data_IF_367330282250
#
_entry.id   IF_367330282250
#
_cell.length_a   1.000
_cell.length_b   1.000
_cell.length_c   1.000
_cell.angle_alpha   90.00
_cell.angle_beta   90.00
_cell.angle_gamma   90.00
#
_symmetry.space_group_name_H-M   'P 1'
#
loop_
_entity.id
_entity.type
_entity.pdbx_description
1 polymer ?
#
# COMPACT_ATOMS: atom_id res chain seq x y z
N UNK A 1 -3.17 -13.87 -24.06
CA UNK A 1 -3.84 -13.29 -23.66
C UNK A 1 -5.41 -12.83 -24.52
N UNK A 2 -5.51 -12.89 -25.36
CA UNK A 2 -6.83 -12.58 -25.95
C UNK A 2 -7.62 -13.91 -25.63
N UNK A 3 -7.14 -15.09 -25.68
CA UNK A 3 -7.91 -16.37 -25.98
C UNK A 3 -8.19 -16.47 -24.12
N UNK A 4 -7.37 -16.09 -23.75
CA UNK A 4 -7.66 -16.18 -22.43
C UNK A 4 -8.94 -15.02 -22.14
N UNK A 5 -9.25 -13.90 -22.52
CA UNK A 5 -10.83 -13.59 -22.73
C UNK A 5 -11.45 -14.49 -23.13
N UNK A 6 -11.20 -14.81 -24.43
CA UNK A 6 -12.46 -15.61 -24.96
C UNK A 6 -12.92 -16.58 -24.12
N UNK A 7 -11.87 -17.15 -23.39
CA UNK A 7 -11.99 -18.68 -22.52
C UNK A 7 -12.61 -17.83 -21.26
N UNK A 8 -12.74 -16.94 -21.09
CA UNK A 8 -13.20 -16.22 -19.64
C UNK A 8 -14.54 -15.37 -19.94
N UNK A 9 -15.07 -15.57 -20.60
CA UNK A 9 -16.07 -14.52 -21.37
C UNK A 9 -17.12 -14.29 -20.31
N UNK A 10 -17.19 -15.15 -19.15
CA UNK A 10 -18.04 -15.15 -17.50
C UNK A 10 -18.39 -14.16 -16.79
N UNK A 11 -16.44 -13.56 -17.09
CA UNK A 11 -15.38 -12.68 -16.33
C UNK A 11 -15.86 -11.01 -16.99
N UNK A 12 -15.13 -11.55 -17.95
CA UNK A 12 -14.69 -10.32 -19.02
C UNK A 12 -15.81 -10.63 -19.99
N UNK A 13 -15.92 -8.86 -19.96
CA UNK A 13 -17.76 -8.11 -21.20
C UNK A 13 -17.06 -7.16 -21.48
N UNK A 14 -17.17 -6.78 -23.10
CA UNK A 14 -17.13 -5.39 -24.22
C UNK A 14 -18.54 -5.31 -23.79
N UNK A 15 -19.17 -4.05 -23.66
CA UNK A 15 -20.20 -3.06 -24.09
C UNK A 15 -20.41 -2.07 -24.63
N UNK A 16 -21.24 -1.35 -24.90
CA UNK A 16 -21.38 0.13 -25.44
C UNK A 16 -21.48 0.95 -24.35
N UNK A 17 -21.32 2.41 -24.23
CA UNK A 17 -21.23 3.11 -23.36
C UNK A 17 -22.81 3.33 -23.17
N UNK A 18 -23.96 3.31 -23.89
CA UNK A 18 -25.38 3.27 -23.71
C UNK A 18 -25.66 2.24 -22.77
N UNK A 19 -25.12 0.94 -23.02
CA UNK A 19 -25.48 0.27 -21.41
C UNK A 19 -25.38 0.44 -20.04
N UNK A 20 -24.41 1.63 -19.89
CA UNK A 20 -24.14 2.19 -18.70
C UNK A 20 -25.74 2.76 -18.72
N UNK A 21 -25.89 2.34 -16.56
CA UNK A 21 -27.14 2.51 -16.23
C UNK A 21 -26.95 4.34 -16.32
N UNK A 22 -28.20 4.92 -16.83
CA UNK A 22 -28.24 5.64 -16.87
C UNK A 22 -28.96 6.86 -15.33
N UNK A 23 -28.91 5.86 -13.80
CA UNK A 23 -29.01 7.13 -13.11
C UNK A 23 -27.67 6.60 -12.04
N UNK A 24 -26.83 6.68 -12.17
CA UNK A 24 -25.76 6.24 -11.56
C UNK A 24 -25.11 7.73 -11.04
N UNK A 25 -25.30 7.99 -9.67
CA UNK A 25 -24.69 9.02 -9.25
C UNK A 25 -23.31 8.80 -9.04
N UNK A 26 -22.28 9.59 -10.09
CA UNK A 26 -21.48 10.08 -10.48
C UNK A 26 -20.65 10.96 -9.38
N UNK A 27 -19.36 9.90 -8.54
CA UNK A 27 -18.58 11.29 -7.71
C UNK A 27 -17.23 11.13 -8.50
N UNK A 28 -16.90 12.47 -8.23
CA UNK A 28 -15.12 13.05 -8.56
C UNK A 28 -14.36 13.04 -7.33
N UNK A 29 -14.82 13.33 -6.18
CA UNK A 29 -14.22 13.55 -4.87
C UNK A 29 -13.36 14.81 -4.64
N UNK A 30 -13.76 16.06 -5.67
CA UNK A 30 -12.69 16.62 -5.66
C UNK A 30 -13.23 18.35 -4.36
N UNK A 31 -14.32 17.28 -3.87
CA UNK A 31 -14.91 18.22 -2.85
C UNK A 31 -14.75 18.04 -1.32
N UNK A 32 -13.62 16.91 -1.39
CA UNK A 32 -12.33 16.84 -0.28
C UNK A 32 -11.91 17.69 -0.34
N UNK A 33 -11.10 18.41 0.85
CA UNK A 33 -9.95 18.95 1.28
C UNK A 33 -8.75 18.91 0.93
N UNK A 34 -8.10 19.79 0.70
CA UNK A 34 -6.70 19.44 0.19
C UNK A 34 -6.05 19.51 1.45
N UNK A 35 -5.21 18.44 1.47
CA UNK A 35 -4.29 17.94 2.58
C UNK A 35 -3.04 17.99 2.72
N UNK A 36 -2.08 18.80 1.17
CA UNK A 36 -0.66 18.99 1.29
C UNK A 36 -0.56 20.61 1.49
N UNK A 37 0.41 21.11 1.44
CA UNK A 37 0.74 22.82 2.36
C UNK A 37 1.06 23.29 0.67
N UNK A 38 0.55 24.45 0.28
CA UNK A 38 1.39 25.33 -1.07
C UNK A 38 2.63 25.55 -0.68
N UNK A 39 3.20 25.40 0.70
CA UNK A 39 4.24 25.96 1.37
C UNK A 39 5.75 24.82 1.12
N UNK A 40 5.03 23.95 0.76
CA UNK A 40 6.47 22.75 0.53
C UNK A 40 6.80 23.05 -0.72
N UNK A 41 8.47 22.94 -0.51
CA UNK A 41 9.49 22.94 -1.18
C UNK A 41 9.43 21.74 -1.89
N UNK A 42 9.49 21.79 -3.10
CA UNK A 42 10.63 20.76 -4.26
C UNK A 42 12.07 21.27 -4.24
N UNK A 43 12.37 20.28 -4.25
CA UNK A 43 14.04 19.67 -4.83
C UNK A 43 14.76 18.79 -3.42
N UNK A 44 15.81 18.40 -4.05
CA UNK A 44 16.86 18.00 -3.04
C UNK A 44 16.64 16.05 -3.29
N UNK A 45 17.47 15.69 -1.95
CA UNK A 45 17.01 14.64 -1.85
C UNK A 45 17.11 13.85 -0.67
N UNK A 46 15.12 12.76 -0.47
CA UNK A 46 15.24 12.73 0.93
C UNK A 46 16.08 11.07 0.52
N UNK A 47 17.10 11.00 2.09
CA UNK A 47 17.76 9.92 2.34
C UNK A 47 16.85 9.43 3.03
N UNK A 48 16.78 8.03 3.30
CA UNK A 48 16.06 6.85 3.90
C UNK A 48 16.92 5.59 3.78
N UNK A 49 16.63 4.84 4.52
CA UNK A 49 17.42 3.60 4.95
C UNK A 49 16.07 2.24 4.80
N UNK A 50 17.26 1.09 3.96
CA UNK A 50 16.18 -0.17 4.19
C UNK A 50 17.22 -1.32 5.17
N UNK A 51 16.81 -2.55 5.92
CA UNK A 51 17.47 -3.19 6.62
C UNK A 51 18.66 -4.31 5.59
N UNK A 52 17.50 -4.72 4.20
CA UNK A 52 17.97 -5.26 3.38
C UNK A 52 17.90 -4.74 2.11
N UNK A 53 18.61 -5.25 1.16
CA UNK A 53 18.71 -4.92 -0.61
C UNK A 53 17.98 -5.68 -1.02
N UNK A 54 16.90 -5.04 -1.66
CA UNK A 54 15.63 -6.07 -2.65
C UNK A 54 16.32 -7.28 -2.83
N UNK A 55 15.85 -8.64 -3.20
CA UNK A 55 15.61 -9.36 -4.14
C UNK A 55 15.41 -9.58 -5.61
N UNK A 56 14.63 -8.56 -5.73
CA UNK A 56 13.76 -8.34 -6.97
C UNK A 56 13.19 -6.77 -7.03
N UNK A 57 12.83 -6.13 -8.05
CA UNK A 57 12.08 -5.10 -8.11
C UNK A 57 10.63 -5.36 -9.20
N UNK A 58 10.52 -6.37 -9.08
CA UNK A 58 9.14 -6.97 -9.22
C UNK A 58 8.03 -6.74 -8.00
N UNK A 59 7.21 -6.36 -8.16
CA UNK A 59 6.01 -5.75 -7.18
C UNK A 59 5.38 -7.30 -7.01
N UNK A 60 5.08 -8.28 -7.79
CA UNK A 60 4.91 -9.33 -7.39
C UNK A 60 5.04 -10.67 -7.63
N UNK A 61 5.21 -11.76 -6.98
CA UNK A 61 5.68 -12.76 -6.90
C UNK A 61 6.89 -13.48 -5.70
N UNK A 62 7.61 -14.09 -5.67
CA UNK A 62 8.98 -14.89 -5.10
C UNK A 62 9.54 -13.38 -4.64
N UNK A 63 10.15 -12.96 -3.54
CA UNK A 63 11.05 -12.13 -3.13
C UNK A 63 10.63 -10.82 -3.30
N UNK A 64 9.03 -10.37 -4.03
CA UNK A 64 8.92 -9.47 -4.37
C UNK A 64 8.32 -8.73 -2.77
N UNK A 65 7.55 -9.15 -1.85
CA UNK A 65 7.39 -8.74 -0.71
C UNK A 65 8.13 -8.23 0.44
N UNK A 66 9.04 -7.50 -0.42
CA UNK A 66 10.09 -7.02 0.86
C UNK A 66 10.01 -5.39 0.94
N UNK A 67 10.82 -4.84 1.86
CA UNK A 67 10.28 -3.69 2.04
C UNK A 67 10.41 -2.25 0.81
N UNK A 68 11.33 -2.70 -0.19
CA UNK A 68 11.51 -2.40 -0.87
C UNK A 68 10.63 -1.77 -1.76
N UNK A 69 9.46 -2.60 -2.09
CA UNK A 69 8.60 -2.63 -2.78
C UNK A 69 7.34 -1.40 -2.37
N UNK A 70 7.69 -1.05 -1.21
CA UNK A 70 6.61 0.55 -0.93
C UNK A 70 6.92 1.37 -1.85
N UNK A 71 8.27 1.16 -1.83
CA UNK A 71 8.87 2.39 -2.93
C UNK A 71 8.50 2.38 -4.35
N UNK A 72 8.31 1.41 -4.70
CA UNK A 72 7.92 0.78 -5.86
C UNK A 72 6.37 0.91 -6.50
N UNK A 73 5.54 0.56 -5.43
CA UNK A 73 4.50 0.22 -5.65
C UNK A 73 3.40 0.88 -4.60
N UNK A 74 3.14 0.84 -3.19
CA UNK A 74 2.65 1.21 -2.59
C UNK A 74 2.50 2.63 -1.84
N UNK A 75 3.32 3.19 -1.76
CA UNK A 75 3.67 4.92 -1.45
C UNK A 75 3.72 5.61 -3.27
N UNK A 76 3.98 4.87 -4.02
CA UNK A 76 4.10 5.67 -5.40
C UNK A 76 3.50 5.61 -6.51
N UNK A 77 2.29 3.97 -6.66
CA UNK A 77 1.74 3.99 -7.45
C UNK A 77 -0.01 4.43 -7.76
N UNK A 78 -0.37 5.00 -8.59
CA UNK A 78 -2.02 5.30 -7.94
C UNK A 78 -3.10 3.85 -8.38
N UNK A 79 -4.29 4.15 -7.37
CA UNK A 79 -5.06 3.49 -7.42
C UNK A 79 -5.84 3.87 -8.37
N UNK A 80 -7.43 3.29 -8.33
CA UNK A 80 -8.50 3.72 -9.33
C UNK A 80 -9.09 5.33 -8.42
N UNK A 81 -9.00 5.10 -7.07
CA UNK A 81 -9.67 5.92 -6.27
C UNK A 81 -8.50 6.06 -4.63
N UNK A 82 -8.13 6.55 -4.03
CA UNK A 82 -7.43 7.07 -3.08
C UNK A 82 -8.24 7.78 -1.50
N UNK A 83 -8.24 6.56 -0.63
CA UNK A 83 -8.91 7.20 0.55
C UNK A 83 -8.33 8.32 1.09
N UNK A 84 -8.80 9.35 1.80
CA UNK A 84 -8.34 10.80 2.08
C UNK A 84 -8.02 10.78 3.67
N UNK A 85 -6.67 10.76 3.85
CA UNK A 85 -6.07 10.76 5.55
C UNK A 85 -6.54 11.35 6.21
N UNK A 86 -7.61 12.56 6.11
CA UNK A 86 -8.51 13.12 7.42
C UNK A 86 -9.69 13.04 7.12
N UNK A 87 -10.07 12.38 6.15
CA UNK A 87 -11.52 11.86 6.68
C UNK A 87 -12.22 10.80 5.48
N UNK A 88 -13.46 10.12 6.01
CA UNK A 88 -13.98 9.01 5.96
C UNK A 88 -14.06 8.99 4.05
N UNK A 89 -13.90 10.42 3.10
CA UNK A 89 -13.84 10.27 2.09
C UNK A 89 -12.59 9.51 1.04
N UNK A 90 -13.15 9.42 0.09
CA UNK A 90 -12.30 9.65 -1.52
C UNK A 90 -11.89 10.12 -2.41
N UNK A 91 -10.68 10.70 -2.69
CA UNK A 91 -9.93 11.68 -3.62
C UNK A 91 -9.68 10.69 -5.02
N UNK A 92 -9.46 11.72 -6.31
CA UNK A 92 -9.37 10.95 -7.40
C UNK A 92 -7.89 10.52 -7.43
N UNK A 93 -7.73 9.07 -7.96
CA UNK A 93 -6.60 8.49 -8.56
C UNK A 93 -6.16 8.50 -9.95
N UNK A 94 -6.17 7.42 -10.22
CA UNK A 94 -6.55 7.08 -11.72
C UNK A 94 -7.73 7.31 -12.55
N UNK A 95 -8.73 7.17 -11.53
CA UNK A 95 -10.04 7.56 -11.64
C UNK A 95 -10.57 9.05 -11.72
N UNK A 96 -10.88 10.39 -12.66
CA UNK A 96 -11.34 11.33 -12.60
C UNK A 96 -12.78 11.35 -11.95
N UNK A 97 -13.45 9.95 -12.35
CA UNK A 97 -14.81 9.81 -11.35
C UNK A 97 -15.39 8.39 -11.39
N UNK A 98 -15.85 8.16 -10.60
CA UNK A 98 -16.66 6.71 -10.41
C UNK A 98 -18.60 6.34 -9.64
N UNK A 99 -18.42 5.45 -10.07
CA UNK A 99 -20.58 5.30 -9.62
C UNK A 99 -20.66 4.11 -9.00
N UNK A 100 -20.96 3.61 -7.80
CA UNK A 100 -21.35 2.13 -7.47
C UNK A 100 -23.01 2.48 -7.69
N UNK A 101 -22.88 1.41 -8.39
CA UNK A 101 -24.34 0.76 -8.80
C UNK A 101 -25.39 0.43 -7.30
N UNK A 102 -26.36 0.21 -7.19
CA UNK A 102 -27.31 -0.32 -6.40
C UNK A 102 -27.23 -1.37 -5.75
N UNK A 103 -26.70 -2.55 -6.88
CA UNK A 103 -26.22 -3.65 -6.13
C UNK A 103 -25.27 -3.75 -5.30
N UNK A 104 -24.59 -2.37 -4.80
CA UNK A 104 -23.69 -2.19 -3.98
C UNK A 104 -22.59 -3.59 -4.37
N UNK A 105 -22.08 -3.59 -5.25
CA UNK A 105 -21.16 -5.02 -5.82
C UNK A 105 -20.63 -4.35 -6.76
N UNK A 106 -21.43 -3.42 -7.82
CA UNK A 106 -20.15 -2.94 -9.12
C UNK A 106 -20.06 -1.91 -9.12
N UNK A 107 -19.06 -1.05 -9.24
CA UNK A 107 -18.67 -0.15 -9.52
C UNK A 107 -18.13 0.13 -11.00
N UNK A 108 -18.51 1.66 -11.51
CA UNK A 108 -18.18 2.15 -12.65
C UNK A 108 -17.22 3.40 -12.15
N UNK A 109 -16.09 3.01 -13.23
CA UNK A 109 -14.47 3.88 -13.22
C UNK A 109 -14.78 4.96 -14.77
N UNK A 110 -14.24 5.98 -14.73
CA UNK A 110 -13.73 6.96 -16.01
C UNK A 110 -12.53 7.76 -15.73
N UNK A 111 -11.55 7.07 -15.89
CA UNK A 111 -10.27 7.21 -16.27
C UNK A 111 -9.70 8.25 -16.28
N UNK A 112 -8.81 9.02 -15.61
CA UNK A 112 -8.42 10.46 -15.94
C UNK A 112 -7.58 10.39 -17.98
N UNK A 113 -8.63 11.27 -18.83
CA UNK A 113 -7.65 11.06 -20.06
C UNK A 113 -5.89 11.28 -19.77
N UNK A 114 -5.58 11.97 -18.82
CA UNK A 114 -4.39 12.22 -18.66
C UNK A 114 -3.32 11.48 -18.15
N UNK A 115 -3.86 10.06 -17.50
CA UNK A 115 -3.33 9.61 -16.79
C UNK A 115 -2.39 8.76 -17.89
N UNK A 116 -1.02 8.73 -17.16
CA UNK A 116 0.27 8.39 -18.05
C UNK A 116 1.03 7.34 -17.39
N UNK A 117 1.42 6.22 -17.93
CA UNK A 117 2.89 5.79 -17.33
C UNK A 117 3.91 5.99 -17.46
N UNK A 118 5.68 6.25 -16.82
CA UNK A 118 6.38 6.65 -16.68
C UNK A 118 7.36 6.36 -17.87
N UNK A 119 6.59 5.50 -18.64
CA UNK A 119 7.58 5.29 -19.70
C UNK A 119 6.71 6.14 -20.95
N UNK A 120 5.40 6.69 -20.87
CA UNK A 120 4.93 7.56 -21.08
C UNK A 120 3.35 7.60 -21.99
N UNK A 121 3.20 5.69 -21.89
CA UNK A 121 2.31 5.39 -22.56
C UNK A 121 1.08 5.46 -21.82
N UNK A 122 -0.19 5.49 -22.28
CA UNK A 122 -1.48 6.02 -21.52
C UNK A 122 -2.07 4.46 -20.78
N UNK A 123 -2.33 5.13 -19.30
CA UNK A 123 -3.06 3.95 -18.90
C UNK A 123 -4.73 4.16 -19.32
N UNK A 124 -4.92 2.48 -20.14
CA UNK A 124 -6.19 2.27 -20.86
C UNK A 124 -7.15 1.21 -19.50
N UNK A 125 -8.65 1.21 -19.68
CA UNK A 125 -9.34 0.37 -19.36
C UNK A 125 -9.08 -0.93 -19.47
N UNK A 126 -8.27 -1.82 -20.38
CA UNK A 126 -7.73 -2.84 -20.78
C UNK A 126 -7.06 -3.75 -20.29
N UNK A 127 -6.18 -2.28 -19.31
CA UNK A 127 -5.37 -3.03 -18.35
C UNK A 127 -6.01 -3.40 -16.90
N UNK A 128 -6.71 -2.96 -16.67
CA UNK A 128 -7.74 -3.60 -15.96
C UNK A 128 -8.13 -5.10 -16.19
N UNK A 129 -8.19 -5.33 -17.44
CA UNK A 129 -8.77 -7.06 -17.96
C UNK A 129 -7.48 -7.39 -17.79
N UNK A 130 -6.27 -6.62 -18.48
CA UNK A 130 -5.05 -7.39 -17.98
C UNK A 130 -4.25 -7.60 -16.68
N UNK A 131 -4.60 -6.90 -15.70
CA UNK A 131 -4.51 -6.97 -14.48
C UNK A 131 -4.85 -8.01 -14.15
N UNK A 132 -6.24 -8.25 -14.12
CA UNK A 132 -6.77 -10.11 -13.90
C UNK A 132 -6.15 -11.42 -14.78
N UNK A 133 -6.04 -10.95 -15.85
CA UNK A 133 -4.93 -12.18 -16.55
C UNK A 133 -3.71 -12.09 -15.94
N UNK A 134 -3.07 -11.43 -15.29
CA UNK A 134 -1.98 -11.48 -14.59
C UNK A 134 -1.81 -11.98 -13.55
N UNK A 135 -2.73 -11.82 -12.25
CA UNK A 135 -2.82 -12.21 -11.49
C UNK A 135 -3.32 -13.84 -10.92
N UNK A 136 -4.00 -14.06 -11.90
CA UNK A 136 -4.85 -15.26 -12.14
C UNK A 136 -3.94 -16.07 -12.94
N UNK A 137 -2.18 -15.52 -13.52
CA UNK A 137 -1.74 -16.25 -14.44
C UNK A 137 -0.68 -17.21 -12.85
N UNK A 138 -0.59 -18.36 -13.33
CA UNK A 138 0.42 -19.57 -12.34
C UNK A 138 2.15 -18.67 -12.58
N UNK A 139 1.83 -17.91 -13.87
CA UNK A 139 3.68 -17.70 -14.35
C UNK A 139 4.17 -16.43 -13.00
N UNK A 140 3.50 -15.91 -12.60
CA UNK A 140 3.78 -15.17 -11.20
C UNK A 140 3.94 -15.84 -9.56
N UNK A 141 3.44 -17.32 -10.26
CA UNK A 141 3.74 -17.92 -8.58
C UNK A 141 3.84 -17.19 -7.29
N UNK A 142 2.39 -16.16 -7.38
CA UNK A 142 1.76 -15.67 -5.86
C UNK A 142 0.48 -16.25 -5.53
N UNK A 143 0.65 -17.14 -4.87
CA UNK A 143 -0.61 -18.15 -4.88
C UNK A 143 -1.75 -17.08 -3.62
N UNK A 144 -1.51 -16.51 -3.38
CA UNK A 144 -2.72 -15.66 -2.45
C UNK A 144 -2.82 -14.48 -3.51
N UNK A 145 -1.75 -13.80 -4.12
CA UNK A 145 -2.39 -13.11 -5.21
C UNK A 145 -3.66 -13.80 -6.32
N UNK A 146 -3.20 -14.83 -7.06
CA UNK A 146 -4.07 -16.07 -7.44
C UNK A 146 -5.37 -16.03 -6.94
N UNK A 147 -5.71 -16.41 -5.60
CA UNK A 147 -6.38 -16.70 -4.70
C UNK A 147 -7.58 -15.26 -4.74
N UNK A 148 -6.82 -14.38 -3.92
CA UNK A 148 -7.25 -13.00 -4.12
C UNK A 148 -7.87 -12.02 -4.99
N UNK A 149 -7.87 -12.72 -6.60
CA UNK A 149 -8.24 -12.06 -8.00
C UNK A 149 -8.83 -13.49 -8.27
N UNK A 150 -9.00 -14.46 -7.43
CA UNK A 150 -9.54 -15.75 -8.18
C UNK A 150 -11.18 -15.04 -8.49
N UNK A 151 -12.12 -15.94 -9.62
CA UNK A 151 -13.38 -15.56 -10.16
C UNK A 151 -14.81 -15.59 -9.04
N UNK A 152 -14.61 -15.97 -7.81
CA UNK A 152 -15.43 -16.30 -6.42
C UNK A 152 -15.13 -14.76 -5.99
N UNK A 153 -14.05 -13.83 -6.03
CA UNK A 153 -14.14 -12.56 -5.33
C UNK A 153 -14.69 -11.48 -6.77
N UNK A 154 -13.92 -11.75 -7.75
CA UNK A 154 -14.07 -10.77 -8.60
C UNK A 154 -14.49 -11.27 -9.51
N UNK A 155 -15.92 -11.23 -9.93
CA UNK A 155 -17.39 -11.20 -10.85
C UNK A 155 -16.81 -11.15 -12.20
N UNK A 156 -16.86 -9.97 -12.37
CA UNK A 156 -16.75 -9.48 -13.59
C UNK A 156 -16.31 -7.85 -13.49
N UNK A 157 -15.47 -8.15 -14.93
CA UNK A 157 -14.64 -6.67 -15.25
C UNK A 157 -15.54 -6.42 -16.75
N UNK A 158 -16.24 -5.52 -17.15
CA UNK A 158 -16.35 -4.76 -18.13
C UNK A 158 -16.14 -3.79 -18.77
N UNK A 159 -15.43 -3.63 -20.41
CA UNK A 159 -14.75 -2.27 -20.57
C UNK A 159 -16.03 -1.77 -21.42
N UNK A 160 -16.10 -0.44 -21.54
CA UNK A 160 -17.38 0.22 -22.38
C UNK A 160 -16.13 1.24 -23.18
N UNK A 161 -15.37 1.75 -23.35
CA UNK A 161 -14.18 2.57 -24.31
C UNK A 161 -13.09 2.53 -23.78
N UNK A 162 -11.84 2.87 -23.94
CA UNK A 162 -10.32 3.40 -23.82
C UNK A 162 -10.07 3.45 -22.00
N UNK A 163 -11.23 4.19 -21.93
CA UNK A 163 -11.13 4.97 -21.05
C UNK A 163 -12.61 4.77 -19.12
N UNK A 164 -13.25 3.89 -19.80
CA UNK A 164 -14.71 3.46 -19.15
C UNK A 164 -15.01 2.00 -18.99
N UNK A 165 -14.94 1.55 -17.51
CA UNK A 165 -15.13 0.46 -17.32
C UNK A 165 -15.44 0.38 -16.32
N UNK A 166 -16.05 -1.14 -15.33
CA UNK A 166 -16.61 -1.14 -14.07
C UNK A 166 -16.34 -2.52 -13.69
N UNK A 167 -15.89 -3.20 -12.35
CA UNK A 167 -15.58 -4.11 -11.31
C UNK A 167 -16.58 -4.37 -11.37
N UNK A 168 -17.07 -5.33 -10.79
CA UNK A 168 -18.20 -6.36 -9.55
C UNK A 168 -17.82 -7.46 -8.87
N UNK A 169 -17.74 -7.02 -7.64
CA UNK A 169 -17.38 -7.97 -6.68
C UNK A 169 -18.39 -8.82 -6.16
N UNK A 170 -17.51 -9.66 -5.37
CA UNK A 170 -18.90 -10.77 -5.30
C UNK A 170 -19.64 -10.72 -4.29
N UNK A 171 -19.22 -9.22 -3.21
CA UNK A 171 -20.81 -9.19 -2.21
C UNK A 171 -20.58 -7.93 -1.81
N UNK A 172 -21.72 -7.22 -1.85
CA UNK A 172 -22.06 -5.97 -1.39
C UNK A 172 -21.66 -5.21 -0.19
N UNK A 173 -20.74 -4.20 -0.05
CA UNK A 173 -19.85 -3.69 0.56
C UNK A 173 -20.24 -1.77 0.62
N UNK A 174 -20.53 -1.39 2.04
CA UNK A 174 -20.27 -0.12 1.84
C UNK A 174 -19.54 0.69 1.09
N UNK A 175 -18.01 -0.20 1.89
CA UNK A 175 -16.36 0.57 1.39
C UNK A 175 -16.12 -0.27 -0.24
N UNK A 176 -17.14 -0.42 -1.23
CA UNK A 176 -16.97 -1.31 -2.35
C UNK A 176 -16.24 -0.68 -3.48
N UNK A 177 -16.19 1.03 -3.40
CA UNK A 177 -15.34 1.45 -4.23
C UNK A 177 -13.80 1.16 -3.77
N UNK A 178 -13.49 1.30 -2.55
CA UNK A 178 -11.94 1.14 -2.08
C UNK A 178 -11.51 -0.26 -2.36
N UNK A 179 -12.70 -1.23 -2.34
CA UNK A 179 -12.15 -2.44 -2.46
C UNK A 179 -12.00 -3.00 -3.79
N UNK A 180 -12.13 -2.26 -4.99
CA UNK A 180 -12.20 -2.33 -6.73
C UNK A 180 -11.56 -1.48 -6.95
N UNK A 181 -10.79 -0.70 -6.20
CA UNK A 181 -9.46 0.54 -6.15
C UNK A 181 -8.41 -0.55 -6.56
N UNK A 182 -8.48 -1.06 -7.54
CA UNK A 182 -6.97 -1.35 -7.91
C UNK A 182 -6.22 -0.55 -8.72
N UNK A 183 -5.22 -1.18 -8.75
CA UNK A 183 -3.64 -0.34 -9.56
C UNK A 183 -3.89 -1.27 -11.10
N UNK A 184 -3.41 -0.72 -12.07
CA UNK A 184 -3.78 -1.42 -13.32
C UNK A 184 -2.23 -2.26 -13.49
N UNK A 185 -2.23 -2.74 -14.24
CA UNK A 185 -1.09 -4.00 -14.66
C UNK A 185 -0.23 -3.17 -16.40
N UNK A 186 0.85 -2.90 -16.64
CA UNK A 186 0.97 -2.60 -17.70
C UNK A 186 1.31 -3.42 -18.74
N UNK A 187 -0.29 -3.51 -20.02
CA UNK A 187 -0.13 -4.90 -20.80
C UNK A 187 0.90 -4.78 -21.63
N UNK A 188 1.47 -3.26 -22.18
CA UNK A 188 2.73 -3.19 -22.93
C UNK A 188 4.01 -3.57 -22.47
N UNK A 189 4.26 -3.50 -21.18
CA UNK A 189 5.51 -3.74 -20.84
C UNK A 189 5.43 -5.57 -20.49
N UNK A 190 4.54 -5.93 -20.42
CA UNK A 190 4.87 -7.43 -19.77
C UNK A 190 4.42 -8.55 -20.67
N UNK A 191 2.96 -8.26 -21.53
CA UNK A 191 3.07 -8.74 -22.43
C UNK A 191 2.04 -10.12 -21.83
N UNK A 192 2.25 -10.85 -23.00
CA UNK A 192 1.82 -12.95 -22.63
C UNK A 192 2.91 -13.10 -21.44
N UNK A 193 2.44 -13.70 -20.49
CA UNK A 193 3.13 -14.16 -18.99
C UNK A 193 3.19 -16.10 -19.54
N UNK A 194 4.77 -16.38 -19.72
CA UNK A 194 5.26 -17.54 -19.76
C UNK A 194 6.35 -17.89 -17.91
N UNK A 195 6.74 -18.97 -18.60
CA UNK A 195 8.21 -20.33 -17.31
C UNK A 195 9.04 -18.35 -17.24
N UNK A 196 9.26 -17.75 -18.33
CA UNK A 196 10.37 -16.86 -18.18
C UNK A 196 10.22 -15.31 -16.75
N UNK A 197 8.38 -15.34 -16.59
CA UNK A 197 8.44 -14.08 -15.90
C UNK A 197 9.54 -13.70 -14.89
N UNK A 198 9.91 -14.69 -14.07
CA UNK A 198 10.67 -14.72 -12.60
C UNK A 198 12.06 -14.15 -13.00
N UNK A 199 12.87 -14.62 -13.83
CA UNK A 199 13.31 -14.40 -14.69
C UNK A 199 13.92 -12.57 -15.69
N UNK A 200 12.71 -12.63 -16.46
CA UNK A 200 12.92 -11.69 -17.18
C UNK A 200 12.62 -10.59 -16.69
N UNK A 201 11.59 -9.98 -15.31
CA UNK A 201 11.56 -9.15 -14.90
C UNK A 201 11.94 -8.87 -13.38
N UNK A 202 12.96 -9.43 -13.06
CA UNK A 202 14.00 -9.76 -11.69
C UNK A 202 14.21 -8.44 -11.55
N UNK A 203 14.98 -7.86 -12.47
CA UNK A 203 15.83 -6.17 -12.55
C UNK A 203 15.19 -5.39 -12.99
N UNK A 204 14.43 -5.45 -14.12
CA UNK A 204 13.53 -4.38 -15.05
C UNK A 204 12.47 -3.93 -13.96
N UNK A 205 12.52 -2.66 -13.96
CA UNK A 205 11.91 -2.14 -13.31
C UNK A 205 10.34 -1.71 -14.40
N UNK A 206 9.61 -2.19 -13.31
CA UNK A 206 7.76 -1.58 -13.68
C UNK A 206 7.52 -0.46 -14.43
N UNK A 207 6.78 0.27 -15.79
CA UNK A 207 6.20 1.52 -15.53
C UNK A 207 5.29 1.67 -14.67
N UNK A 208 5.39 2.74 -14.07
CA UNK A 208 4.47 3.37 -13.02
C UNK A 208 3.78 4.45 -13.07
N UNK A 209 2.70 4.21 -12.67
CA UNK A 209 2.00 6.00 -12.77
C UNK A 209 2.03 6.51 -11.89
N UNK A 210 2.98 6.91 -10.64
CA UNK A 210 3.25 7.12 -9.98
C UNK A 210 4.66 8.56 -9.95
N UNK A 211 4.87 9.12 -9.41
CA UNK A 211 5.97 10.13 -9.62
C UNK A 211 6.99 9.96 -9.55
N UNK A 212 7.65 8.74 -9.36
CA UNK A 212 9.30 8.36 -8.93
C UNK A 212 9.19 7.09 -9.30
N UNK A 213 10.86 7.11 -10.40
CA UNK A 213 11.06 5.80 -11.19
C UNK A 213 12.61 5.64 -10.34
N UNK A 214 12.82 4.32 -10.72
CA UNK A 214 13.90 3.27 -10.71
C UNK A 214 14.53 3.25 -11.86
N UNK A 215 15.72 3.64 -12.06
CA UNK A 215 16.38 3.34 -13.49
C UNK A 215 17.46 2.12 -13.51
N UNK A 216 18.04 1.07 -13.74
CA UNK A 216 19.06 0.10 -14.11
C UNK A 216 20.32 1.17 -13.81
N UNK A 217 20.51 2.14 -13.75
CA UNK A 217 21.98 3.27 -13.68
C UNK A 217 21.89 3.94 -12.13
N UNK A 218 20.34 3.38 -11.47
CA UNK A 218 20.25 4.52 -10.11
C UNK A 218 20.08 3.12 -9.30
N UNK A 219 20.76 1.68 -9.50
CA UNK A 219 20.73 0.46 -8.56
C UNK A 219 22.43 0.78 -8.40
N UNK A 220 22.90 0.68 -6.69
CA UNK A 220 24.05 0.27 -6.54
C UNK A 220 23.68 -0.80 -6.05
N UNK A 221 23.88 -2.20 -6.41
CA UNK A 221 24.12 -3.46 -5.71
C UNK A 221 24.20 -3.61 -4.62
N UNK A 222 23.54 -4.12 -3.63
CA UNK A 222 23.94 -4.74 -2.25
C UNK A 222 24.06 -3.15 -1.15
N UNK A 223 24.10 -1.88 -1.93
CA UNK A 223 24.28 -0.91 -1.47
C UNK A 223 22.95 0.16 -1.25
N UNK A 224 22.17 0.46 -2.49
CA UNK A 224 21.69 1.62 -2.39
C UNK A 224 20.42 1.47 -3.58
N UNK A 225 19.09 2.13 -3.84
CA UNK A 225 18.73 2.32 -4.84
C UNK A 225 18.23 3.50 -4.88
N UNK A 226 18.23 4.63 -5.81
CA UNK A 226 17.84 5.90 -5.98
C UNK A 226 16.44 5.95 -6.55
N UNK A 227 15.25 6.53 -6.91
CA UNK A 227 14.28 7.01 -7.22
C UNK A 227 14.89 8.05 -7.73
N UNK A 228 14.14 8.01 -8.89
CA UNK A 228 14.19 9.82 -9.43
C UNK A 228 13.05 10.18 -9.65
N UNK A 229 12.21 11.61 -9.28
CA UNK A 229 11.42 12.03 -9.66
C UNK A 229 10.77 12.25 -11.33
N UNK A 230 9.85 12.08 -11.78
CA UNK A 230 9.64 12.12 -13.33
C UNK A 230 9.53 14.10 -13.20
N UNK A 231 9.64 14.57 -14.36
CA UNK A 231 9.79 16.22 -14.90
C UNK A 231 8.21 16.07 -14.64
N UNK A 232 7.88 15.82 -15.90
CA UNK A 232 6.39 15.78 -15.96
C UNK A 232 5.44 14.55 -16.04
N UNK A 233 5.67 14.23 -14.72
CA UNK A 233 4.29 13.53 -14.04
C UNK A 233 3.16 14.10 -14.14
N UNK A 234 2.10 13.44 -14.91
CA UNK A 234 0.55 13.74 -14.86
C UNK A 234 0.00 14.08 -14.31
N UNK A 235 0.46 13.44 -13.22
CA UNK A 235 -0.77 14.49 -11.84
C UNK A 235 -0.20 15.41 -11.08
N UNK A 236 0.83 15.81 -11.45
CA UNK A 236 1.55 16.84 -11.12
C UNK A 236 0.64 18.47 -10.42
N UNK A 237 0.25 18.74 -11.67
CA UNK A 237 -0.79 19.61 -11.13
C UNK A 237 -2.46 19.30 -10.67
N UNK A 238 -2.62 18.24 -10.40
CA UNK A 238 -4.14 18.03 -10.05
C UNK A 238 -3.83 18.11 -8.43
N UNK A 239 -5.18 18.76 -8.16
CA UNK A 239 -5.38 19.08 -6.85
C UNK A 239 -4.95 18.51 -5.38
N UNK A 240 -4.98 17.15 -5.57
CA UNK A 240 -4.32 16.47 -4.12
C UNK A 240 -2.79 15.74 -4.86
N UNK A 241 -2.34 16.36 -5.83
CA UNK A 241 -1.23 15.94 -5.56
C UNK A 241 0.10 17.37 -5.96
N UNK A 242 -0.59 17.87 -6.60
CA UNK A 242 0.51 19.29 -6.86
C UNK A 242 2.07 20.23 -5.35
N UNK A 243 1.14 19.70 -3.97
CA UNK A 243 2.20 20.22 -3.64
C UNK A 243 2.61 18.67 -2.75
N UNK A 244 2.52 17.93 -3.41
CA UNK A 244 3.40 16.29 -2.71
C UNK A 244 4.67 15.97 -3.97
N UNK A 245 4.82 14.89 -3.33
CA UNK A 245 6.48 14.15 -3.81
C UNK A 245 7.78 15.46 -4.28
N UNK A 246 7.85 16.05 -3.09
CA UNK A 246 8.86 17.03 -3.89
C UNK A 246 9.92 16.81 -3.60
N UNK A 247 10.59 15.89 -3.12
CA UNK A 247 12.34 15.76 -3.23
C UNK A 247 12.54 15.12 -4.77
N UNK A 248 13.32 15.83 -5.24
CA UNK A 248 13.75 14.77 -6.82
C UNK A 248 14.39 13.75 -6.62
N UNK A 249 14.87 13.36 -5.69
CA UNK A 249 15.32 12.05 -5.60
C UNK A 249 14.85 10.87 -4.32
N UNK A 250 14.60 10.19 -4.18
CA UNK A 250 14.57 8.92 -3.17
C UNK A 250 15.69 8.40 -2.87
N UNK A 251 16.61 8.35 -2.08
CA UNK A 251 17.93 7.36 -2.01
C UNK A 251 17.62 6.35 -0.82
N UNK A 252 17.46 5.29 -0.88
CA UNK A 252 17.29 4.14 -0.38
C UNK A 252 18.48 3.07 0.28
N UNK A 253 19.32 3.34 1.05
CA UNK A 253 20.32 3.12 1.67
C UNK A 253 20.47 1.74 1.99
N UNK A 254 20.89 0.93 1.90
CA UNK A 254 21.09 -0.43 2.78
C UNK A 254 21.90 -0.25 4.30
N UNK A 255 21.75 -0.87 5.45
CA UNK A 255 22.02 -0.57 6.88
C UNK A 255 21.43 -1.59 7.47
N UNK A 256 22.10 -3.19 7.81
CA UNK A 256 21.39 -3.82 8.12
C UNK A 256 21.42 -3.75 9.32
N UNK A 257 22.36 -3.12 10.54
CA UNK A 257 22.18 -2.78 11.51
C UNK A 257 21.06 -1.39 12.00
N UNK A 258 20.23 -2.10 13.13
CA UNK A 258 19.52 -0.67 13.37
C UNK A 258 20.28 0.64 14.35
N UNK A 259 21.08 0.30 15.19
CA UNK A 259 22.10 1.09 16.17
C UNK A 259 22.44 1.98 14.92
N UNK A 260 23.27 1.21 14.02
CA UNK A 260 23.94 1.79 13.24
C UNK A 260 23.47 3.06 12.23
N UNK A 261 22.44 2.46 11.79
CA UNK A 261 21.57 3.32 10.80
C UNK A 261 21.42 4.43 11.92
N UNK A 262 20.32 4.32 13.06
CA UNK A 262 20.72 5.62 14.14
C UNK A 262 21.75 6.42 14.21
N UNK A 263 23.23 5.34 14.60
CA UNK A 263 23.92 6.94 14.25
C UNK A 263 24.35 7.63 12.60
N UNK A 264 24.21 7.14 12.08
CA UNK A 264 24.19 7.72 10.55
C UNK A 264 22.89 8.34 10.43
N UNK A 265 21.52 8.54 10.83
CA UNK A 265 21.00 9.32 11.29
C UNK A 265 20.99 10.73 11.84
N UNK A 266 22.14 10.10 13.07
CA UNK A 266 22.46 11.56 13.77
C UNK A 266 23.45 12.39 13.61
N UNK A 267 24.33 11.85 12.39
CA UNK A 267 25.21 12.35 11.51
C UNK A 267 24.68 13.00 9.98
N UNK A 268 23.08 12.95 9.96
CA UNK A 268 22.22 13.72 8.83
C UNK A 268 22.62 13.30 7.56
N UNK A 269 22.91 12.20 7.72
CA UNK A 269 22.71 11.50 6.13
C UNK A 269 21.91 10.28 5.86
N UNK A 270 21.18 10.29 6.95
CA UNK A 270 19.20 9.72 7.31
C UNK A 270 18.52 10.76 7.40
N UNK A 271 17.44 11.43 6.71
CA UNK A 271 16.46 12.80 7.00
C UNK A 271 15.67 12.17 7.89
N UNK A 272 14.93 10.99 7.88
CA UNK A 272 13.78 10.44 8.77
C UNK A 272 14.54 8.61 9.53
N UNK A 273 13.95 8.90 10.73
CA UNK A 273 14.28 7.57 11.39
C UNK A 273 13.01 7.53 12.12
N UNK A 274 12.51 6.27 11.94
CA UNK A 274 11.20 5.86 13.24
C UNK A 274 11.55 5.14 14.12
N UNK A 275 11.35 5.57 15.31
CA UNK A 275 11.89 5.83 16.48
C UNK A 275 11.29 4.71 16.97
N UNK A 276 11.67 3.09 16.47
CA UNK A 276 10.91 2.00 16.85
C UNK A 276 11.50 1.37 18.90
N UNK A 277 12.56 2.14 19.15
CA UNK A 277 13.30 1.64 20.27
C UNK A 277 12.87 3.01 20.87
N UNK A 278 12.08 3.05 22.34
CA UNK A 278 12.04 3.53 23.81
C UNK A 278 13.26 4.36 24.12
N UNK A 279 14.36 3.74 23.98
CA UNK A 279 15.78 4.12 24.03
C UNK A 279 16.15 5.08 23.33
N UNK A 280 16.03 5.32 22.39
CA UNK A 280 16.63 6.57 21.24
C UNK A 280 15.65 7.64 21.80
N UNK A 281 14.52 7.61 21.59
CA UNK A 281 13.40 8.76 22.11
C UNK A 281 13.84 9.42 23.84
N UNK A 282 14.17 8.32 24.86
CA UNK A 282 13.87 8.44 25.71
C UNK A 282 15.14 9.44 26.28
N UNK A 283 16.53 8.23 26.05
CA UNK A 283 17.75 8.64 26.42
C UNK A 283 18.71 8.61 25.25
N UNK A 284 18.68 8.52 24.10
CA UNK A 284 19.35 9.34 23.41
C UNK A 284 18.84 10.40 22.70
N UNK A 285 18.13 10.47 22.53
CA UNK A 285 17.45 12.13 22.10
C UNK A 285 16.57 12.83 23.09
N UNK A 286 17.02 13.09 24.43
CA UNK A 286 16.58 14.32 25.20
C UNK A 286 16.57 15.49 24.62
N UNK A 287 16.18 16.25 25.55
CA UNK A 287 15.90 18.01 25.43
C UNK A 287 17.36 18.44 25.33
N UNK A 288 18.29 17.80 26.61
CA UNK A 288 19.62 18.06 26.50
C UNK A 288 20.66 17.70 25.28
N UNK A 289 20.51 16.94 24.04
CA UNK A 289 21.20 16.22 23.07
C UNK A 289 21.46 17.34 22.27
N UNK A 290 22.25 17.89 22.19
CA UNK A 290 22.83 19.38 21.14
C UNK A 290 22.21 19.03 19.83
N UNK A 291 22.03 18.19 18.95
CA UNK A 291 21.58 18.21 17.98
C UNK A 291 19.45 18.34 17.93
N UNK A 292 19.12 17.79 19.09
CA UNK A 292 17.43 18.36 19.39
C UNK A 292 17.87 20.01 19.76
N UNK A 293 18.37 20.46 20.74
CA UNK A 293 18.52 21.69 21.19
C UNK A 293 18.71 22.46 20.37
N UNK A 294 19.91 22.59 18.97
CA UNK A 294 20.18 23.36 18.48
C UNK A 294 19.03 23.41 16.91
N UNK A 295 17.70 22.41 17.22
CA UNK A 295 16.97 22.62 16.46
C UNK A 295 17.71 21.53 15.24
N UNK A 296 18.84 21.40 14.80
CA UNK A 296 18.91 20.26 14.12
C UNK A 296 18.35 18.95 13.75
N UNK A 297 17.70 18.20 14.98
CA UNK A 297 16.80 17.22 14.50
C UNK A 297 15.39 17.61 16.31
N UNK A 298 14.33 17.45 14.78
CA UNK A 298 12.92 17.59 15.28
C UNK A 298 12.40 16.04 15.78
N UNK A 299 12.22 16.19 16.92
CA UNK A 299 11.33 15.19 17.29
C UNK A 299 9.64 15.31 17.33
N UNK A 300 9.13 14.21 16.70
CA UNK A 300 7.60 14.75 16.39
C UNK A 300 6.56 13.33 16.33
N UNK A 301 6.04 13.57 17.53
CA UNK A 301 4.62 12.61 17.59
C UNK A 301 3.76 12.96 17.12
N UNK A 302 2.71 12.42 15.96
CA UNK A 302 1.54 12.92 15.39
C UNK A 302 0.92 11.38 15.50
N UNK A 303 -0.77 11.91 15.76
CA UNK A 303 -2.02 11.37 15.61
C UNK A 303 -2.67 11.50 14.14
N UNK A 304 -3.21 10.36 13.56
CA UNK A 304 -4.27 10.43 12.67
C UNK A 304 -5.50 9.53 12.45
N UNK A 305 -6.32 9.52 12.28
CA UNK A 305 -8.04 8.83 12.07
C UNK A 305 -7.22 7.23 11.56
N UNK A 306 -6.57 7.20 11.34
CA UNK A 306 -5.81 5.86 10.71
C UNK A 306 -6.08 4.58 11.78
N UNK A 307 -6.62 3.27 11.70
CA UNK A 307 -6.84 2.58 12.82
C UNK A 307 -5.51 2.32 13.04
N UNK A 308 -4.72 1.73 14.40
CA UNK A 308 -3.14 1.38 14.50
C UNK A 308 -3.32 -0.52 14.35
N UNK A 309 -2.12 -0.22 13.53
CA UNK A 309 -2.15 -1.51 13.00
C UNK A 309 -1.57 -2.60 14.70
N UNK A 310 -2.29 -3.66 14.44
CA UNK A 310 -2.13 -4.31 15.13
C UNK A 310 -0.56 -5.07 15.49
N UNK A 311 -0.17 -5.01 16.33
CA UNK A 311 1.37 -5.60 16.35
C UNK A 311 0.91 -6.52 17.47
N UNK A 312 1.09 -8.60 17.08
CA UNK A 312 0.78 -9.28 17.85
C UNK A 312 1.45 -10.44 17.25
N UNK A 313 1.88 -11.47 18.45
CA UNK A 313 2.14 -12.96 17.96
C UNK A 313 0.52 -13.22 17.03
N UNK A 314 1.00 -13.92 15.81
CA UNK A 314 0.31 -14.59 14.53
C UNK A 314 0.38 -16.16 15.13
N UNK A 315 -0.19 -17.29 15.24
CA UNK A 315 -0.40 -18.53 15.76
C UNK A 315 -1.13 -19.20 14.70
N UNK A 316 -0.10 -19.83 14.17
CA UNK A 316 -0.66 -20.83 13.40
C UNK A 316 -1.95 -22.04 13.77
N UNK A 317 -2.86 -21.84 14.07
CA UNK A 317 -4.10 -22.39 14.29
C UNK A 317 -3.83 -24.09 13.59
N UNK A 318 -3.63 -24.10 12.79
CA UNK A 318 -3.79 -25.57 12.08
C UNK A 318 -2.67 -26.34 12.63
N UNK A 319 -2.07 -26.05 13.03
CA UNK A 319 -0.50 -26.64 13.73
C UNK A 319 -0.56 -27.33 15.27
N UNK A 320 -0.35 -28.95 15.71
CA UNK A 320 0.05 -28.99 16.77
C UNK A 320 0.95 -28.40 17.78
N UNK A 321 0.70 -28.02 19.11
CA UNK A 321 -0.35 -27.91 19.78
C UNK A 321 -1.26 -26.59 19.36
N UNK A 322 -1.51 -26.17 19.09
CA UNK A 322 -1.59 -24.82 18.53
C UNK A 322 -2.86 -24.96 18.13
N UNK A 323 -3.36 -25.33 17.72
CA UNK A 323 -4.50 -26.21 16.98
C UNK A 323 -5.94 -26.60 18.11
N UNK A 324 -5.37 -27.04 19.19
CA UNK A 324 -6.40 -26.88 20.56
C UNK A 324 -6.35 -25.67 21.09
N UNK A 325 -7.83 -24.79 21.53
CA UNK A 325 -8.20 -23.39 21.92
C UNK A 325 -7.86 -23.55 23.24
N UNK A 326 -8.23 -24.47 23.63
CA UNK A 326 -7.14 -24.30 25.32
C UNK A 326 -5.81 -23.91 25.56
N UNK A 327 -5.20 -24.27 24.46
CA UNK A 327 -3.87 -24.05 24.90
C UNK A 327 -3.40 -22.77 24.37
N UNK A 328 -4.02 -22.29 23.43
CA UNK A 328 -4.22 -20.99 22.90
C UNK A 328 -4.68 -20.19 24.07
N UNK A 329 -5.62 -20.46 24.42
CA UNK A 329 -6.36 -19.30 25.80
C UNK A 329 -5.10 -19.44 27.02
N UNK A 330 -4.61 -21.10 27.35
CA UNK A 330 -3.84 -20.68 28.38
C UNK A 330 -2.50 -19.77 28.01
N UNK A 331 -1.82 -20.02 26.93
CA UNK A 331 -1.00 -19.26 26.12
C UNK A 331 -1.31 -17.93 26.23
N UNK A 332 -2.18 -17.04 26.13
CA UNK A 332 -2.60 -15.92 26.22
C UNK A 332 -2.50 -15.37 27.72
N UNK A 333 -2.97 -16.24 28.76
CA UNK A 333 -2.72 -16.54 29.96
C UNK A 333 -1.54 -16.07 30.90
N UNK A 334 -0.69 -16.91 30.00
CA UNK A 334 0.68 -17.18 30.26
C UNK A 334 1.56 -15.67 30.07
N UNK A 335 1.43 -14.75 29.21
CA UNK A 335 1.87 -13.22 28.96
C UNK A 335 1.69 -13.08 29.95
N UNK A 336 2.87 -11.85 30.21
CA UNK A 336 2.48 -10.40 31.11
C UNK A 336 2.49 -9.11 30.04
N UNK A 337 1.15 -9.14 29.39
CA UNK A 337 1.70 -8.14 28.39
C UNK A 337 2.14 -6.43 29.15
N UNK A 338 1.02 -6.51 30.04
CA UNK A 338 0.92 -5.29 31.45
C UNK A 338 2.41 -5.12 31.38
N UNK A 339 3.15 -5.96 31.78
CA UNK A 339 5.06 -5.71 32.60
C UNK A 339 5.50 -5.22 31.24
N UNK A 340 4.70 -5.76 30.15
CA UNK A 340 6.25 -5.83 28.82
C UNK A 340 5.81 -4.47 28.58
N UNK A 341 4.24 -3.72 28.31
CA UNK A 341 3.90 -2.50 27.93
C UNK A 341 4.82 -1.48 28.81
N UNK A 342 4.41 -1.43 30.17
CA UNK A 342 4.90 -0.78 30.98
C UNK A 342 7.00 -0.49 31.27
N UNK A 343 7.40 -1.52 31.09
CA UNK A 343 8.61 -1.75 31.60
C UNK A 343 9.42 -1.52 30.21
N UNK A 344 9.13 -1.63 28.68
CA UNK A 344 9.76 -2.13 27.46
C UNK A 344 9.17 -0.93 26.91
N UNK A 345 8.04 -0.88 26.59
CA UNK A 345 7.52 -0.03 25.69
C UNK A 345 7.15 1.39 26.54
N UNK A 346 7.19 1.46 27.60
CA UNK A 346 7.18 2.75 28.79
C UNK A 346 5.70 3.50 28.74
N UNK A 347 4.53 2.60 28.26
CA UNK A 347 3.45 3.12 28.13
C UNK A 347 3.50 3.70 26.57
N UNK A 348 3.91 3.82 25.65
CA UNK A 348 3.72 4.62 24.90
C UNK A 348 2.53 3.62 23.75
N UNK A 349 2.57 2.10 23.95
CA UNK A 349 1.80 1.45 23.80
C UNK A 349 0.21 0.27 24.29
N UNK A 350 -0.76 0.62 24.06
CA UNK A 350 -1.79 -0.01 24.23
C UNK A 350 -2.01 -1.36 24.11
N UNK A 351 -2.64 -1.95 25.05
CA UNK A 351 -3.26 -3.60 24.42
C UNK A 351 -4.55 -3.39 23.86
N UNK A 352 -4.22 -3.95 22.82
CA UNK A 352 -5.43 -4.37 22.00
C UNK A 352 -7.18 -4.92 22.47
N UNK A 353 -7.69 -4.93 22.69
CA UNK A 353 -8.60 -5.96 23.09
C UNK A 353 -9.35 -6.95 22.32
N UNK A 354 -9.49 -6.51 21.01
CA UNK A 354 -9.47 -6.81 19.59
C UNK A 354 -8.73 -6.48 18.30
N UNK A 355 -8.87 -7.31 17.22
CA UNK A 355 -8.11 -6.95 16.29
C UNK A 355 -8.59 -5.52 15.49
N UNK A 356 -9.75 -5.57 15.67
CA UNK A 356 -10.29 -4.31 15.26
C UNK A 356 -10.75 -2.48 16.32
N UNK A 357 -9.81 -2.75 17.29
CA UNK A 357 -9.88 -1.14 18.15
C UNK A 357 -9.40 -0.64 17.31
N UNK A 358 -9.75 0.43 17.47
CA UNK A 358 -9.73 1.78 16.91
C UNK A 358 -10.77 1.97 15.60
N UNK A 359 -11.24 1.19 15.04
CA UNK A 359 -12.41 0.74 14.06
C UNK A 359 -13.87 1.56 14.25
N UNK A 360 -13.92 2.62 15.62
CA UNK A 360 -15.16 2.99 15.72
C UNK A 360 -16.15 2.31 15.75
N UNK A 361 -17.52 1.91 15.34
CA UNK A 361 -18.79 1.07 15.36
C UNK A 361 -18.29 -0.34 14.96
N UNK A 362 -17.07 -0.31 14.07
CA UNK A 362 -16.84 -2.11 14.21
C UNK A 362 -16.04 -2.41 15.45
N UNK A 363 -15.49 -1.70 16.51
CA UNK A 363 -14.95 -2.31 17.56
C UNK A 363 -16.10 -3.26 17.88
N UNK A 364 -15.59 -4.03 19.09
CA UNK A 364 -16.53 -4.86 19.86
C UNK A 364 -16.82 -3.78 21.15
N UNK A 365 -17.83 -3.59 21.47
CA UNK A 365 -17.75 -2.93 22.90
C UNK A 365 -17.72 -2.92 24.09
N UNK A 366 -17.44 -4.74 24.22
CA UNK A 366 -17.74 -5.23 25.74
C UNK A 366 -16.37 -6.09 25.64
N UNK A 367 -15.89 -6.38 25.18
CA UNK A 367 -14.89 -7.72 24.69
C UNK A 367 -13.54 -7.15 25.42
N UNK A 368 -13.27 -7.56 25.75
CA UNK A 368 -11.70 -7.30 26.41
C UNK A 368 -10.39 -8.35 26.49
N UNK A 369 -9.48 -8.10 26.33
CA UNK A 369 -8.41 -8.82 26.14
C UNK A 369 -8.06 -9.80 27.56
N UNK A 370 -7.78 -11.18 27.86
CA UNK A 370 -7.37 -11.76 28.90
C UNK A 370 -6.12 -11.27 29.28
N UNK A 371 -6.36 -10.88 30.98
CA UNK A 371 -5.38 -10.70 31.68
C UNK A 371 -4.00 -12.03 31.89
N UNK A 372 -2.75 -11.68 32.62
CA UNK A 372 -1.95 -12.34 32.32
C UNK A 372 -2.48 -13.03 34.15
N UNK A 373 -2.46 -14.21 34.45
CA UNK A 373 -2.74 -15.35 35.30
C UNK A 373 -2.12 -16.82 35.07
N UNK A 374 -0.58 -16.82 35.98
CA UNK A 374 -0.39 -18.59 36.03
C UNK A 374 -1.37 -19.41 35.99
N UNK A 375 -2.71 -19.07 37.04
CA UNK A 375 -3.43 -20.28 37.55
C UNK A 375 -4.39 -20.66 36.50
N UNK A 376 -4.21 -19.42 35.52
CA UNK A 376 -5.20 -19.64 33.79
C UNK A 376 -4.08 -20.33 32.65
N UNK A 377 -3.18 -20.22 33.40
CA UNK A 377 -2.15 -20.28 31.94
C UNK A 377 -2.05 -22.16 32.04
#
# INVERSE_FOLDING_TARGET
>A
VLEFYQNHTDCFAIKSLEEIPSGLNWKDGLGEEEFSSPDAKRGGTWNVFMRDFPRTLRTIGPDANGAFRSYLSDYNALSLVMSHPNSDGYYPGLASSWAVADDRKTVYFRLDPDALYSDGQTVRASDFFFLFYYMRSKHIQAPWYNDFFGKDKFLKVTLFDTHTFSITYYKAKPDVAERVSLRPVPEHFYGELDGEYLNKYQWLPEPTTGPYVATPENIDKGKSVTLVRQNDWWADQKKFYRYRFNPDKIKVSVVRDYNKAFEIFLKGEIDMFGLAKTEFWYEKLTDKNQLVKNGYLSKVTFFNQTPPPSYALRINSQKAPLDNQDIRIGFHHAMNFKLVLEKIFRGDYVRMNTVADGYGARSHPTLQARTFSVEKA
#
